data_IF_512398361512
#
_entry.id   IF_512398361512
#
_cell.length_a   1.000
_cell.length_b   1.000
_cell.length_c   1.000
_cell.angle_alpha   90.00
_cell.angle_beta   90.00
_cell.angle_gamma   90.00
#
_symmetry.space_group_name_H-M   'P 1'
#
loop_
_entity.id
_entity.type
_entity.pdbx_description
1 polymer ?
#
# COMPACT_ATOMS: atom_id res chain seq x y z
N UNK A 1 -3.86 -15.61 -3.21
CA UNK A 1 -3.57 -13.95 -2.90
C UNK A 1 -2.40 -14.72 -1.59
N UNK A 2 -1.75 -13.54 -1.03
CA UNK A 2 -0.62 -13.75 -0.25
C UNK A 2 -1.02 -12.81 0.80
N UNK A 3 -0.67 -13.09 2.54
CA UNK A 3 -0.77 -12.55 3.30
C UNK A 3 1.03 -11.98 3.75
N UNK A 4 0.96 -10.61 3.35
CA UNK A 4 2.31 -9.68 4.42
C UNK A 4 1.57 -9.69 5.80
N UNK A 5 2.42 -10.26 6.81
CA UNK A 5 2.26 -9.81 7.86
C UNK A 5 3.49 -8.60 8.15
N UNK A 6 2.86 -7.79 9.07
CA UNK A 6 3.11 -6.64 9.47
C UNK A 6 4.91 -6.42 9.91
N UNK A 7 5.43 -8.04 10.29
CA UNK A 7 6.66 -8.31 10.66
C UNK A 7 7.63 -8.78 10.52
N UNK A 8 6.90 -8.76 8.48
CA UNK A 8 7.59 -9.52 7.35
C UNK A 8 8.05 -8.08 6.59
N UNK A 9 7.46 -6.67 6.77
CA UNK A 9 7.83 -5.58 6.27
C UNK A 9 9.04 -5.31 6.34
N UNK A 10 10.06 -5.28 5.11
CA UNK A 10 11.27 -4.60 5.08
C UNK A 10 11.22 -2.79 5.92
N UNK A 11 12.25 -2.94 6.96
CA UNK A 11 12.39 -1.54 7.32
C UNK A 11 14.00 -0.87 7.30
N UNK A 12 14.13 0.18 7.40
CA UNK A 12 15.70 0.87 7.31
C UNK A 12 15.57 1.75 7.96
N UNK A 13 16.41 2.29 9.17
CA UNK A 13 16.53 3.66 9.43
C UNK A 13 17.80 4.62 8.80
N UNK A 14 17.24 5.67 8.54
CA UNK A 14 18.49 6.61 7.68
C UNK A 14 18.31 7.95 8.37
N UNK A 15 19.77 8.48 8.25
CA UNK A 15 20.33 10.11 8.68
C UNK A 15 20.04 10.91 7.39
N UNK A 16 18.83 11.95 7.56
CA UNK A 16 19.30 12.63 6.72
C UNK A 16 20.31 13.59 6.23
N UNK A 17 20.50 14.92 5.69
CA UNK A 17 21.60 15.96 5.47
C UNK A 17 22.21 16.48 6.88
N UNK A 18 20.94 16.84 7.72
CA UNK A 18 21.39 17.21 8.77
C UNK A 18 21.58 16.28 9.92
N UNK A 19 21.72 15.19 10.08
CA UNK A 19 21.69 13.75 11.07
C UNK A 19 20.02 13.45 11.54
N UNK A 20 18.72 13.70 10.89
CA UNK A 20 17.59 13.57 11.44
C UNK A 20 17.24 12.11 11.44
N UNK A 21 16.86 11.47 12.07
CA UNK A 21 16.26 10.43 11.38
C UNK A 21 15.22 10.16 10.22
N UNK A 22 15.02 9.39 9.66
CA UNK A 22 14.21 8.76 8.63
C UNK A 22 14.19 7.68 8.64
N UNK A 23 12.70 7.06 9.19
CA UNK A 23 12.49 5.47 9.24
C UNK A 23 11.34 5.32 8.24
N UNK A 24 12.00 4.48 6.99
CA UNK A 24 11.29 3.56 6.05
C UNK A 24 10.86 2.39 6.12
N UNK A 25 9.54 2.45 5.95
CA UNK A 25 9.03 0.84 6.03
C UNK A 25 8.47 0.60 4.79
N UNK A 26 8.97 -0.53 3.68
CA UNK A 26 8.25 -0.66 2.91
C UNK A 26 7.31 -2.03 2.50
N UNK A 27 6.45 -1.84 1.84
CA UNK A 27 5.14 -2.50 1.40
C UNK A 27 5.31 -2.87 0.14
N UNK A 28 6.06 -2.30 -0.67
CA UNK A 28 6.17 -2.08 -2.05
C UNK A 28 6.81 -1.76 -2.67
N UNK A 29 7.57 -1.91 -3.80
CA UNK A 29 8.86 -0.95 -4.19
C UNK A 29 9.77 -1.28 -3.63
N UNK A 30 10.67 -0.16 -3.92
CA UNK A 30 12.22 -0.10 -3.25
C UNK A 30 11.76 1.57 -2.72
N UNK A 31 12.92 1.96 -1.38
CA UNK A 31 12.94 3.39 -1.08
C UNK A 31 14.23 3.68 -0.03
N UNK A 32 14.95 3.91 -0.63
CA UNK A 32 16.81 4.18 0.01
C UNK A 32 17.16 3.38 0.32
N UNK A 33 16.95 2.17 -1.00
CA UNK A 33 17.78 1.04 -0.41
C UNK A 33 17.12 -0.57 0.26
N UNK A 34 15.96 0.54 0.58
CA UNK A 34 15.09 -1.30 1.31
C UNK A 34 14.04 -1.46 0.59
N UNK A 35 14.20 -2.83 -0.32
CA UNK A 35 13.05 -2.88 -1.26
C UNK A 35 12.11 -4.14 -0.60
N UNK A 36 10.89 -4.31 -0.88
CA UNK A 36 9.92 -4.69 -0.26
C UNK A 36 10.19 -6.36 -0.79
N UNK A 37 9.26 -6.97 -0.03
CA UNK A 37 8.63 -8.77 -0.90
C UNK A 37 8.40 -8.53 -2.33
N UNK A 38 8.79 -9.88 -2.97
CA UNK A 38 8.39 -9.65 -3.91
C UNK A 38 6.65 -9.93 -4.04
N UNK A 39 6.05 -8.73 -5.11
CA UNK A 39 4.87 -8.95 -4.85
C UNK A 39 4.37 -10.33 -6.09
N UNK A 40 2.66 -10.71 -5.94
CA UNK A 40 2.18 -12.10 -6.37
C UNK A 40 2.77 -11.73 -7.66
N UNK A 41 3.06 -12.70 -8.48
CA UNK A 41 3.61 -12.85 -10.12
C UNK A 41 2.96 -12.12 -11.08
N UNK A 42 1.26 -12.23 -11.09
CA UNK A 42 0.18 -11.82 -11.83
C UNK A 42 -0.01 -10.55 -11.46
N UNK A 43 0.48 -9.41 -10.23
CA UNK A 43 0.62 -8.41 -9.57
C UNK A 43 0.82 -7.51 -10.89
N UNK A 44 0.20 -5.70 -11.02
CA UNK A 44 0.45 -4.76 -11.68
C UNK A 44 2.21 -4.32 -11.55
N UNK A 45 2.13 -4.72 -9.99
CA UNK A 45 3.31 -4.22 -9.46
C UNK A 45 4.40 -5.40 -9.56
N UNK A 46 4.31 -6.58 -10.29
CA UNK A 46 5.11 -7.77 -10.54
C UNK A 46 6.41 -7.06 -12.27
N UNK A 47 5.44 -6.34 -13.01
CA UNK A 47 6.52 -5.50 -13.70
C UNK A 47 7.27 -4.07 -13.01
N UNK A 48 8.44 -4.17 -13.28
CA UNK A 48 9.49 -3.20 -12.31
C UNK A 48 9.10 -2.09 -13.03
N UNK A 49 8.62 -2.06 -14.40
CA UNK A 49 8.43 -0.83 -15.45
C UNK A 49 6.97 0.04 -14.64
N UNK A 50 6.20 -0.65 -14.28
CA UNK A 50 5.05 -0.38 -13.71
C UNK A 50 5.25 0.44 -12.24
N UNK A 51 6.59 0.89 -11.70
CA UNK A 51 6.97 1.66 -10.86
C UNK A 51 5.91 1.58 -9.57
N UNK A 52 5.34 0.53 -9.06
CA UNK A 52 4.45 0.33 -8.36
C UNK A 52 5.35 0.50 -6.88
N UNK A 53 4.98 1.80 -5.64
CA UNK A 53 5.56 1.84 -4.75
C UNK A 53 4.55 1.95 -3.98
N UNK A 54 4.50 1.33 -2.29
CA UNK A 54 3.72 1.61 -1.06
C UNK A 54 4.80 1.75 0.09
N UNK A 55 5.06 2.76 0.58
CA UNK A 55 5.79 2.78 1.29
C UNK A 55 5.29 3.72 2.88
N UNK A 56 5.69 3.81 3.90
CA UNK A 56 5.26 4.41 5.01
C UNK A 56 6.41 5.08 5.43
N UNK A 57 6.64 6.21 5.87
CA UNK A 57 7.74 7.27 6.53
C UNK A 57 7.48 8.00 7.37
N UNK A 58 8.63 7.52 8.77
CA UNK A 58 8.28 7.87 9.84
C UNK A 58 9.27 9.31 9.86
N UNK A 59 8.91 10.32 10.14
CA UNK A 59 9.95 11.65 10.10
C UNK A 59 10.59 12.23 11.25
N UNK A 60 11.15 12.14 11.91
CA UNK A 60 11.70 12.86 13.49
C UNK A 60 11.55 14.27 12.77
N UNK A 61 11.51 15.61 13.75
CA UNK A 61 11.77 16.79 13.61
C UNK A 61 12.62 17.27 12.89
N UNK A 62 12.23 17.98 11.67
CA UNK A 62 12.59 19.05 10.93
C UNK A 62 13.68 18.41 10.22
N UNK A 63 13.62 17.28 9.89
CA UNK A 63 13.81 15.98 8.69
C UNK A 63 13.26 16.49 7.48
N UNK A 64 14.62 16.13 6.24
CA UNK A 64 13.98 16.47 5.03
C UNK A 64 14.26 14.83 4.46
N UNK A 65 13.45 14.97 3.96
CA UNK A 65 13.18 13.11 2.72
C UNK A 65 12.79 13.65 1.20
N UNK A 66 13.62 12.81 0.57
CA UNK A 66 13.67 13.21 -1.17
C UNK A 66 13.13 11.73 -1.85
N UNK A 67 12.27 12.16 -2.36
CA UNK A 67 11.78 11.32 -3.50
C UNK A 67 12.77 11.78 -4.53
N UNK A 68 13.09 10.47 -5.63
CA UNK A 68 13.62 10.80 -6.63
C UNK A 68 12.65 11.01 -8.10
N UNK A 69 13.00 11.86 -8.91
CA UNK A 69 12.72 11.58 -10.41
C UNK A 69 12.62 9.84 -11.02
N UNK A 70 10.95 9.29 -11.39
CA UNK A 70 11.17 8.29 -11.80
C UNK A 70 10.56 8.62 -13.02
N UNK A 71 9.46 8.71 -13.32
CA UNK A 71 8.75 8.51 -14.68
C UNK A 71 7.16 10.37 -14.65
N UNK A 72 7.73 10.59 -16.04
CA UNK A 72 6.63 11.34 -16.24
C UNK A 72 4.95 11.18 -16.27
N UNK A 73 5.09 9.68 -16.44
CA UNK A 73 3.29 8.99 -16.60
C UNK A 73 2.98 8.45 -14.99
N UNK A 74 3.97 8.24 -14.41
CA UNK A 74 3.85 7.87 -13.07
C UNK A 74 2.86 8.68 -11.78
N UNK A 75 1.66 8.03 -11.10
CA UNK A 75 1.40 8.91 -10.48
C UNK A 75 2.35 9.02 -9.34
N UNK A 76 2.02 9.93 -8.12
CA UNK A 76 3.04 9.91 -7.25
C UNK A 76 1.30 10.77 -6.30
N UNK A 77 1.65 9.87 -5.05
CA UNK A 77 0.78 10.26 -3.97
C UNK A 77 1.30 10.34 -2.71
N UNK A 78 1.13 11.24 -1.79
CA UNK A 78 1.49 11.58 -0.28
C UNK A 78 0.58 12.12 0.65
N UNK A 79 0.14 11.46 1.65
CA UNK A 79 -0.40 11.27 2.52
C UNK A 79 -0.47 11.48 3.41
N UNK A 80 -0.32 12.93 4.50
CA UNK A 80 0.17 13.19 5.86
C UNK A 80 -0.83 12.51 6.94
N UNK A 81 -0.76 11.02 7.02
CA UNK A 81 -1.80 10.83 8.37
C UNK A 81 -1.46 10.76 9.89
N UNK A 82 -0.71 11.12 10.12
CA UNK A 82 -0.02 11.21 11.58
C UNK A 82 0.74 12.28 12.08
N UNK A 83 0.44 13.30 12.82
CA UNK A 83 1.26 14.77 13.20
C UNK A 83 1.04 16.01 13.79
N UNK A 84 1.62 17.01 14.49
CA UNK A 84 0.81 17.99 14.67
C UNK A 84 1.57 19.18 14.28
N UNK A 85 2.90 19.36 13.34
CA UNK A 85 3.20 20.26 12.83
C UNK A 85 2.55 19.86 11.13
N UNK A 86 2.69 21.34 10.08
CA UNK A 86 3.07 20.66 9.09
C UNK A 86 4.29 20.12 8.50
N UNK A 87 3.67 19.53 7.14
CA UNK A 87 4.91 19.41 6.30
C UNK A 87 5.16 20.20 4.87
N UNK A 88 6.33 20.58 4.81
CA UNK A 88 6.70 21.41 3.49
C UNK A 88 6.85 20.51 2.06
N UNK A 89 6.15 20.57 1.17
CA UNK A 89 6.44 20.28 0.05
C UNK A 89 6.48 21.18 -1.17
N UNK A 90 7.63 21.22 -1.73
CA UNK A 90 8.01 22.39 -2.83
C UNK A 90 6.93 23.38 -2.69
N UNK A 91 7.22 24.18 -1.37
CA UNK A 91 6.05 25.52 -0.90
C UNK A 91 4.88 25.33 -0.56
N UNK A 92 4.42 24.06 -0.32
CA UNK A 92 3.35 23.90 -0.09
C UNK A 92 3.41 23.34 1.15
N UNK A 93 2.12 23.48 2.31
CA UNK A 93 2.05 22.88 3.64
C UNK A 93 1.12 22.17 3.36
N UNK A 94 1.73 20.93 3.71
CA UNK A 94 0.40 20.26 3.75
C UNK A 94 0.22 19.45 5.21
N UNK A 95 -1.31 19.79 5.85
CA UNK A 95 -1.42 19.61 7.07
C UNK A 95 -2.18 17.80 7.24
N UNK A 96 -2.35 17.85 8.51
CA UNK A 96 -2.66 15.82 8.79
C UNK A 96 -4.18 16.10 8.20
N UNK A 97 -4.05 14.69 7.47
CA UNK A 97 -5.34 14.35 7.13
C UNK A 97 -5.15 14.66 5.46
N UNK A 98 -4.30 15.68 4.61
CA UNK A 98 -4.13 16.10 3.60
C UNK A 98 -3.00 14.78 2.57
N UNK A 99 -3.72 14.89 1.20
CA UNK A 99 -3.20 14.49 0.13
C UNK A 99 -2.54 15.60 -0.77
N UNK A 100 -1.34 15.11 -0.97
CA UNK A 100 -0.22 15.82 -2.00
C UNK A 100 -0.61 14.65 -3.57
N UNK A 101 -0.78 15.44 -4.13
CA UNK A 101 -0.44 14.87 -5.72
C UNK A 101 0.34 15.57 -6.62
N UNK A 102 1.81 14.52 -6.86
CA UNK A 102 2.60 15.36 -6.97
C UNK A 102 3.13 14.16 -8.49
N UNK A 103 3.60 14.86 -8.89
CA UNK A 103 4.60 15.06 -10.38
C UNK A 103 5.88 13.70 -9.96
N UNK A 104 5.46 12.77 -10.93
CA UNK A 104 6.67 11.48 -10.83
C UNK A 104 8.04 11.95 -11.74
N UNK A 105 7.83 12.63 -12.49
CA UNK A 105 9.26 12.74 -13.17
C UNK A 105 9.82 14.59 -12.86
N UNK A 106 10.04 14.00 -11.79
CA UNK A 106 10.62 15.85 -10.46
C UNK A 106 11.11 15.16 -9.39
N UNK A 107 12.04 14.93 -8.89
CA UNK A 107 12.81 15.65 -7.33
C UNK A 107 12.00 16.26 -6.78
N UNK A 108 11.36 15.65 -5.46
CA UNK A 108 10.67 16.45 -4.34
C UNK A 108 11.06 16.15 -2.87
N UNK A 109 11.48 17.34 -2.61
CA UNK A 109 11.89 17.42 -0.92
C UNK A 109 10.66 17.61 -0.59
N UNK A 110 10.26 16.70 0.63
CA UNK A 110 9.64 16.48 1.54
C UNK A 110 10.15 17.18 3.27
N UNK A 111 9.63 18.40 4.24
CA UNK A 111 10.58 18.96 4.63
C UNK A 111 9.20 18.78 6.18
N UNK A 112 9.86 18.12 7.46
CA UNK A 112 8.99 18.09 8.43
C UNK A 112 9.26 19.24 9.07
N UNK A 113 8.24 19.51 9.78
CA UNK A 113 7.89 20.68 11.07
C UNK A 113 9.10 20.21 12.16
N UNK A 114 8.42 20.74 13.01
CA UNK A 114 9.16 20.69 14.47
C UNK A 114 8.46 19.49 15.23
N UNK A 115 7.45 18.34 14.70
CA UNK A 115 6.97 17.49 15.43
C UNK A 115 7.09 16.37 14.78
N UNK A 116 7.08 15.44 15.41
CA UNK A 116 7.25 14.11 14.39
C UNK A 116 6.38 13.95 13.38
N UNK A 117 6.26 13.05 12.17
CA UNK A 117 5.38 13.36 11.26
C UNK A 117 5.10 12.11 10.44
N UNK A 118 4.18 10.82 9.92
CA UNK A 118 4.30 10.09 9.57
C UNK A 118 3.04 10.21 8.05
N UNK A 119 4.05 9.45 6.98
CA UNK A 119 3.27 10.38 5.52
C UNK A 119 3.23 8.82 4.91
N UNK A 120 2.41 8.34 3.94
CA UNK A 120 2.38 7.29 3.34
C UNK A 120 2.50 7.78 1.96
N UNK A 121 3.47 7.48 1.06
CA UNK A 121 3.35 7.25 -0.51
C UNK A 121 3.09 5.90 -0.94
N UNK A 122 2.25 6.75 -2.07
CA UNK A 122 1.58 5.47 -3.41
C UNK A 122 1.58 5.79 -4.84
N UNK A 123 2.18 5.54 -5.00
CA UNK A 123 3.07 5.46 -6.37
C UNK A 123 2.85 4.42 -7.57
N UNK A 124 2.76 4.44 -8.75
CA UNK A 124 2.75 3.45 -10.02
C UNK A 124 2.27 4.25 -10.88
N UNK A 125 2.72 3.14 -12.48
CA UNK A 125 2.25 3.90 -13.35
C UNK A 125 0.56 3.60 -13.65
N UNK A 126 -0.30 4.43 -14.34
CA UNK A 126 -1.33 4.02 -14.83
C UNK A 126 -1.50 2.97 -15.52
N UNK A 127 -2.81 2.32 -14.79
CA UNK A 127 -3.29 1.13 -15.79
C UNK A 127 -3.88 1.82 -17.31
N UNK A 128 -4.24 2.70 -17.87
CA UNK A 128 -4.65 3.19 -19.11
C UNK A 128 -5.90 2.48 -19.50
N UNK A 129 -6.54 1.22 -18.81
CA UNK A 129 -7.93 1.10 -19.47
C UNK A 129 -9.08 1.78 -18.61
N UNK A 130 -10.09 1.23 -19.21
CA UNK A 130 -11.46 1.87 -19.01
C UNK A 130 -11.89 1.85 -17.44
N UNK A 131 -12.51 2.30 -16.94
CA UNK A 131 -13.08 1.74 -15.50
C UNK A 131 -14.57 1.80 -15.47
N UNK A 132 -14.68 0.58 -15.46
CA UNK A 132 -16.50 0.31 -14.66
C UNK A 132 -16.60 0.17 -13.44
N UNK A 133 -17.66 0.32 -12.52
CA UNK A 133 -17.14 0.40 -11.22
C UNK A 133 -18.69 0.01 -10.90
N UNK A 134 -19.36 -1.04 -10.41
CA UNK A 134 -20.81 -0.96 -9.62
C UNK A 134 -20.92 -1.99 -8.29
N UNK A 135 -21.22 -1.17 -7.55
CA UNK A 135 -21.34 -2.20 -5.91
C UNK A 135 -19.51 -2.31 -5.42
N UNK A 136 -19.70 -3.93 -5.50
CA UNK A 136 -18.27 -4.22 -4.89
C UNK A 136 -17.31 -4.79 -6.31
N UNK A 137 -17.99 -4.52 -6.98
CA UNK A 137 -17.02 -4.94 -8.98
C UNK A 137 -16.27 -3.98 -9.76
N UNK A 138 -15.47 -4.43 -10.08
CA UNK A 138 -14.87 -3.07 -10.67
C UNK A 138 -14.27 -4.09 -12.11
N UNK A 139 -14.48 -3.39 -13.04
CA UNK A 139 -13.95 -4.01 -14.61
C UNK A 139 -14.20 -3.15 -15.38
N UNK A 140 -13.72 -3.39 -16.83
CA UNK A 140 -13.31 -2.24 -17.98
C UNK A 140 -14.26 -2.04 -18.44
N UNK A 141 -15.90 -2.84 -18.81
CA UNK A 141 -16.53 -2.66 -19.52
C UNK A 141 -17.68 -3.05 -18.54
N UNK A 142 -19.01 -2.50 -18.84
CA UNK A 142 -20.50 -2.37 -18.07
C UNK A 142 -20.94 -4.02 -18.46
N UNK A 143 -20.66 -4.50 -19.47
CA UNK A 143 -20.67 -5.95 -20.01
C UNK A 143 -20.21 -6.77 -19.12
N UNK A 144 -18.88 -6.57 -18.76
CA UNK A 144 -18.08 -7.13 -18.19
C UNK A 144 -18.77 -7.22 -16.30
N UNK A 145 -19.06 -6.28 -15.88
CA UNK A 145 -19.99 -5.66 -15.05
C UNK A 145 -21.33 -7.25 -14.82
N UNK A 146 -21.74 -6.89 -15.88
CA UNK A 146 -23.19 -7.82 -15.31
C UNK A 146 -22.52 -9.54 -15.21
N UNK A 147 -21.47 -9.54 -16.07
CA UNK A 147 -21.11 -10.93 -16.13
C UNK A 147 -20.50 -11.74 -15.02
N UNK A 148 -19.55 -10.68 -14.38
CA UNK A 148 -19.37 -11.02 -12.74
C UNK A 148 -20.40 -10.65 -11.90
N UNK A 149 -21.35 -9.91 -12.18
CA UNK A 149 -23.09 -10.13 -11.09
C UNK A 149 -23.04 -11.55 -11.31
N UNK A 150 -23.88 -11.88 -12.64
CA UNK A 150 -24.18 -13.35 -12.98
C UNK A 150 -23.49 -14.27 -12.21
N UNK A 151 -21.98 -14.60 -12.49
CA UNK A 151 -21.09 -15.42 -12.07
C UNK A 151 -21.18 -15.56 -10.72
N UNK A 152 -21.27 -14.29 -9.73
CA UNK A 152 -21.42 -14.25 -8.32
C UNK A 152 -22.66 -14.82 -7.61
N UNK A 153 -23.73 -14.30 -8.50
CA UNK A 153 -25.05 -15.01 -7.92
C UNK A 153 -25.31 -16.58 -8.29
N UNK A 154 -24.50 -17.47 -9.37
CA UNK A 154 -24.51 -18.68 -9.65
C UNK A 154 -23.13 -19.56 -8.85
N UNK A 155 -21.99 -18.56 -8.48
CA UNK A 155 -20.90 -19.53 -7.68
C UNK A 155 -20.74 -18.90 -6.61
N UNK A 156 -21.12 -17.78 -6.19
CA UNK A 156 -20.86 -17.35 -4.88
C UNK A 156 -19.30 -17.39 -4.51
N UNK A 157 -18.69 -17.41 -6.27
CA UNK A 157 -16.76 -17.44 -6.30
C UNK A 157 -16.60 -18.51 -5.21
N UNK A 158 -16.95 -19.76 -5.21
CA UNK A 158 -16.55 -20.40 -4.55
C UNK A 158 -17.54 -20.67 -2.79
N UNK A 159 -18.06 -20.00 -2.77
CA UNK A 159 -19.05 -19.56 -1.65
C UNK A 159 -17.67 -20.15 -0.05
N UNK A 160 -18.90 -20.19 0.93
CA UNK A 160 -18.18 -21.10 2.44
C UNK A 160 -18.25 -22.39 2.26
N UNK A 161 -17.06 -22.69 2.09
CA UNK A 161 -16.35 -24.10 1.45
C UNK A 161 -16.84 -25.07 2.84
N UNK A 162 -16.88 -24.85 4.40
CA UNK A 162 -16.86 -25.58 5.60
C UNK A 162 -18.44 -25.50 5.60
N UNK A 163 -19.33 -25.73 5.41
CA UNK A 163 -20.88 -26.21 5.18
C UNK A 163 -21.47 -25.09 6.45
N UNK A 164 -22.85 -25.30 6.71
CA UNK A 164 -23.72 -24.72 7.37
C UNK A 164 -23.63 -24.24 8.92
N UNK A 165 -22.58 -24.69 9.57
CA UNK A 165 -22.20 -24.25 10.87
C UNK A 165 -22.13 -22.43 10.62
N UNK A 166 -22.67 -21.50 10.95
CA UNK A 166 -22.64 -20.30 11.54
C UNK A 166 -21.60 -20.12 12.24
N UNK A 167 -21.61 -20.94 13.13
CA UNK A 167 -21.00 -21.06 14.46
C UNK A 167 -19.13 -20.68 13.71
N UNK A 168 -19.04 -21.47 12.65
CA UNK A 168 -17.38 -21.95 11.82
C UNK A 168 -17.54 -20.36 11.07
N UNK A 169 -18.33 -19.47 11.05
CA UNK A 169 -17.54 -17.89 10.49
C UNK A 169 -17.14 -17.34 11.07
N UNK A 170 -16.92 -17.54 12.61
CA UNK A 170 -15.98 -16.50 13.25
C UNK A 170 -14.53 -17.56 13.92
N UNK A 171 -13.51 -16.88 13.59
CA UNK A 171 -12.47 -17.92 14.77
C UNK A 171 -12.80 -16.81 15.56
N UNK A 172 -12.26 -17.75 17.31
CA UNK A 172 -11.98 -17.30 18.32
C UNK A 172 -11.20 -16.58 18.59
N UNK A 173 -10.97 -15.01 19.81
CA UNK A 173 -10.12 -14.29 20.06
C UNK A 173 -8.94 -15.04 20.19
N UNK A 174 -8.63 -15.81 21.13
CA UNK A 174 -7.88 -16.43 21.29
C UNK A 174 -7.11 -17.63 20.04
N UNK A 175 -7.72 -17.53 19.08
CA UNK A 175 -6.98 -18.69 17.75
C UNK A 175 -5.71 -17.47 17.31
N UNK A 176 -5.45 -16.39 17.33
CA UNK A 176 -4.40 -15.40 17.15
C UNK A 176 -4.51 -14.77 15.63
N UNK A 177 -3.68 -14.29 15.51
CA UNK A 177 -3.68 -14.18 13.71
C UNK A 177 -3.00 -15.03 12.79
N UNK A 178 -3.49 -15.44 12.26
CA UNK A 178 -3.40 -16.41 10.71
C UNK A 178 -3.89 -16.14 9.59
N UNK A 179 -3.43 -16.90 8.68
CA UNK A 179 -3.87 -16.76 7.45
C UNK A 179 -4.11 -18.04 6.97
N UNK A 180 -5.09 -18.82 6.33
CA UNK A 180 -5.07 -20.32 6.00
C UNK A 180 -5.31 -20.25 4.50
N UNK A 181 -4.79 -21.22 3.51
CA UNK A 181 -4.72 -21.83 2.06
C UNK A 181 -4.81 -23.20 1.75
N UNK A 182 -5.46 -23.37 0.79
CA UNK A 182 -5.81 -24.67 0.48
C UNK A 182 -6.63 -25.16 1.04
N UNK A 183 -7.58 -25.01 2.11
CA UNK A 183 -8.89 -25.32 2.38
C UNK A 183 -8.35 -25.93 3.90
N UNK A 184 -7.65 -25.16 4.49
CA UNK A 184 -6.60 -25.15 5.45
C UNK A 184 -5.74 -26.16 5.25
N UNK A 185 -4.98 -26.40 4.84
CA UNK A 185 -4.28 -27.59 4.45
C UNK A 185 -2.64 -26.71 5.13
N UNK A 186 -2.44 -25.38 4.47
CA UNK A 186 -1.26 -24.45 4.46
C UNK A 186 -1.54 -23.44 5.57
N UNK A 187 -1.33 -22.93 6.88
CA UNK A 187 -1.37 -22.26 7.88
C UNK A 187 -0.31 -21.02 7.97
N UNK A 188 -0.66 -19.74 7.70
CA UNK A 188 0.54 -18.65 7.79
C UNK A 188 0.13 -18.24 8.87
N UNK A 189 1.34 -17.80 9.93
CA UNK A 189 1.35 -17.26 10.99
C UNK A 189 2.46 -16.01 11.02
N UNK A 190 2.44 -14.72 11.60
CA UNK A 190 3.24 -13.78 11.73
C UNK A 190 4.35 -14.61 12.65
N UNK A 191 5.79 -13.81 12.11
CA UNK A 191 6.52 -14.00 13.33
C UNK A 191 6.46 -13.65 14.75
N UNK A 192 7.02 -14.75 15.51
CA UNK A 192 6.52 -13.98 16.29
C UNK A 192 7.73 -13.16 17.55
#
# INVERSE_FOLDING_TARGET
YKMIWKENLPEGNFEDKNGANVNVKVVLGEYQGVKSVDPLKNSWAADPNNHVGIAMITLDPNTTFTLPNVSSTMKRYVLFYDGKSTIDIDSYKLQQDQLADLMGDQEIEIINGDSPAKILILEGEPINEPVAAYGPFVMNTQQELQEAFNEYRKTEFGGWPWGDKESDLVNPKDAGRFASYDFDKVIDKPAV
#
